data_IF_010564797818
#
_entry.id   IF_010564797818
#
_cell.length_a   1.000
_cell.length_b   1.000
_cell.length_c   1.000
_cell.angle_alpha   90.00
_cell.angle_beta   90.00
_cell.angle_gamma   90.00
#
_symmetry.space_group_name_H-M   'P 1'
#
loop_
_entity.id
_entity.type
_entity.pdbx_description
1 polymer ?
#
# COMPACT_ATOMS: atom_id res chain seq x y z
N UNK A 1 2.39 9.71 -11.60
CA UNK A 1 3.80 9.72 -10.85
C UNK A 1 4.42 8.33 -11.57
N UNK A 2 5.92 8.47 -11.81
CA UNK A 2 6.58 7.59 -12.20
C UNK A 2 7.56 6.71 -11.37
N UNK A 3 8.07 5.91 -11.80
CA UNK A 3 9.00 4.64 -10.53
C UNK A 3 10.11 5.83 -9.88
N UNK A 4 10.54 6.46 -10.20
CA UNK A 4 12.04 6.89 -9.93
C UNK A 4 11.68 8.13 -8.94
N UNK A 5 10.55 8.49 -9.30
CA UNK A 5 9.65 10.12 -8.11
C UNK A 5 8.67 9.18 -7.14
N UNK A 6 8.49 7.77 -6.88
CA UNK A 6 7.63 7.26 -6.31
C UNK A 6 8.82 6.51 -5.58
N UNK A 7 9.63 5.74 -5.99
CA UNK A 7 10.93 5.09 -5.06
C UNK A 7 11.96 6.41 -3.63
N UNK A 8 11.78 7.52 -4.89
CA UNK A 8 12.53 8.62 -4.06
C UNK A 8 11.25 9.08 -2.85
N UNK A 9 10.75 9.05 -2.92
CA UNK A 9 9.58 9.34 -2.00
C UNK A 9 9.13 8.51 -0.66
N UNK A 10 9.03 7.69 -1.41
CA UNK A 10 9.20 6.24 -0.52
C UNK A 10 10.54 6.05 0.52
N UNK A 11 11.77 6.28 -0.06
CA UNK A 11 12.95 6.22 1.05
C UNK A 11 13.10 7.71 1.57
N UNK A 12 12.52 8.70 1.22
CA UNK A 12 12.52 9.42 2.48
C UNK A 12 11.23 9.66 3.48
N UNK A 13 10.21 9.09 3.34
CA UNK A 13 9.61 8.26 4.74
C UNK A 13 10.19 7.19 5.35
N UNK A 14 11.42 7.12 5.64
CA UNK A 14 12.26 6.00 6.64
C UNK A 14 11.85 6.11 7.74
N UNK A 15 11.30 7.17 8.60
CA UNK A 15 11.14 6.52 10.04
C UNK A 15 10.05 5.34 10.38
N UNK A 16 10.27 4.46 11.67
CA UNK A 16 9.57 3.95 12.21
C UNK A 16 7.68 4.59 12.11
N UNK A 17 7.81 5.28 12.75
CA UNK A 17 6.07 6.49 12.73
C UNK A 17 5.98 6.59 11.54
N UNK A 18 6.25 6.36 10.36
CA UNK A 18 6.08 6.49 8.65
C UNK A 18 6.03 5.50 8.16
N UNK A 19 5.99 4.27 9.23
CA UNK A 19 5.97 3.09 8.09
C UNK A 19 4.98 1.56 8.97
N UNK A 20 4.54 1.48 8.79
CA UNK A 20 3.74 0.14 8.97
C UNK A 20 3.52 -0.95 8.24
N UNK A 21 4.05 -2.48 8.41
CA UNK A 21 4.38 -3.18 7.83
C UNK A 21 3.78 -4.65 8.60
N UNK A 22 2.86 -5.26 7.30
CA UNK A 22 1.86 -6.72 8.15
C UNK A 22 2.16 -7.35 6.99
N UNK A 23 2.59 -8.80 7.91
CA UNK A 23 2.77 -10.01 6.99
C UNK A 23 1.47 -10.65 7.55
N UNK A 24 0.39 -11.47 6.43
CA UNK A 24 -1.03 -12.19 6.92
C UNK A 24 -1.32 -12.90 5.93
N UNK A 25 -2.70 -13.73 6.32
CA UNK A 25 -2.61 -14.60 5.41
C UNK A 25 -4.29 -14.33 4.69
N UNK A 26 -3.86 -14.62 3.87
CA UNK A 26 -5.19 -13.82 2.50
C UNK A 26 -6.90 -14.69 3.39
N UNK A 27 -7.61 -13.75 3.64
CA UNK A 27 -8.83 -14.59 4.12
C UNK A 27 -10.12 -15.08 2.88
N UNK A 28 -9.66 -14.93 1.49
CA UNK A 28 -9.85 -15.52 0.40
C UNK A 28 -9.20 -16.21 -0.35
N UNK A 29 -8.84 -17.35 -1.32
CA UNK A 29 -7.65 -17.86 -2.57
C UNK A 29 -7.44 -16.57 -3.44
N UNK A 30 -6.00 -16.21 -3.16
CA UNK A 30 -5.12 -15.25 -4.04
C UNK A 30 -5.59 -14.95 -4.96
N UNK A 31 -6.90 -13.90 -5.32
CA UNK A 31 -6.89 -13.41 -7.00
C UNK A 31 -5.97 -12.18 -6.73
N UNK A 32 -5.15 -11.31 -7.51
CA UNK A 32 -4.45 -10.77 -8.32
C UNK A 32 -5.12 -9.65 -8.63
N UNK A 33 -5.92 -9.93 -9.52
CA UNK A 33 -7.29 -9.06 -9.98
C UNK A 33 -8.23 -8.58 -8.98
N UNK A 34 -9.03 -9.47 -8.49
CA UNK A 34 -9.98 -8.69 -7.48
C UNK A 34 -8.76 -7.76 -6.48
N UNK A 35 -7.41 -8.11 -6.04
CA UNK A 35 -6.91 -7.83 -4.78
C UNK A 35 -6.67 -6.08 -5.54
N UNK A 36 -6.50 -5.74 -7.12
CA UNK A 36 -6.30 -4.65 -7.96
C UNK A 36 -7.66 -4.18 -8.18
N UNK A 37 -8.75 -4.58 -7.90
CA UNK A 37 -9.89 -4.47 -7.60
C UNK A 37 -9.95 -3.48 -6.63
N UNK A 38 -9.98 -4.24 -5.35
CA UNK A 38 -10.12 -3.36 -3.72
C UNK A 38 -8.99 -2.36 -3.92
N UNK A 39 -8.03 -2.49 -4.19
CA UNK A 39 -7.48 -1.11 -3.93
C UNK A 39 -7.94 0.00 -4.92
N UNK A 40 -8.15 -0.19 -5.90
CA UNK A 40 -8.23 1.05 -6.58
C UNK A 40 -10.18 1.58 -5.92
N UNK A 41 -10.93 0.51 -5.58
CA UNK A 41 -11.71 0.97 -4.68
C UNK A 41 -11.92 1.06 -3.42
N UNK A 42 -10.32 0.99 -2.93
CA UNK A 42 -10.57 1.67 -1.89
C UNK A 42 -9.93 3.35 -2.10
N UNK A 43 -10.02 3.40 -2.97
CA UNK A 43 -9.50 5.26 -3.41
C UNK A 43 -7.90 5.15 -3.54
N UNK A 44 -7.31 4.51 -3.45
CA UNK A 44 -6.11 4.65 -3.90
C UNK A 44 -5.60 4.61 -5.57
N UNK A 45 -4.60 5.67 -6.48
CA UNK A 45 -4.13 5.05 -7.29
C UNK A 45 -3.17 4.26 -7.89
N UNK A 46 -3.80 3.25 -8.51
CA UNK A 46 -2.81 2.02 -9.22
C UNK A 46 -1.81 2.71 -9.69
N UNK A 47 -0.74 2.20 -9.31
CA UNK A 47 0.73 2.67 -10.51
C UNK A 47 1.27 1.70 -10.94
N UNK A 48 1.17 1.15 -12.16
CA UNK A 48 1.60 0.54 -13.61
C UNK A 48 3.06 0.77 -13.39
N UNK A 49 4.13 -0.56 -13.44
CA UNK A 49 4.65 -0.85 -13.70
C UNK A 49 5.90 -0.15 -12.69
N UNK A 50 5.86 0.57 -11.62
CA UNK A 50 6.80 0.59 -10.63
C UNK A 50 7.34 -0.21 -9.98
N UNK A 51 6.74 -1.70 -9.87
CA UNK A 51 7.12 -3.10 -9.04
C UNK A 51 8.29 -3.47 -9.83
N UNK A 52 9.98 -3.95 -9.71
CA UNK A 52 10.09 -4.82 -11.04
C UNK A 52 9.01 -6.35 -10.38
N UNK A 53 8.50 -6.26 -9.70
CA UNK A 53 7.84 -7.82 -9.81
C UNK A 53 6.20 -6.70 -10.52
N UNK A 54 5.89 -7.58 -11.36
CA UNK A 54 4.75 -7.36 -12.00
C UNK A 54 3.57 -7.86 -11.01
N UNK A 55 4.03 -8.54 -10.16
CA UNK A 55 2.56 -9.49 -9.06
C UNK A 55 2.25 -8.40 -8.07
N UNK A 56 3.32 -7.78 -7.41
CA UNK A 56 3.59 -6.60 -6.64
C UNK A 56 2.76 -5.02 -7.01
N UNK A 57 1.54 -5.08 -5.91
CA UNK A 57 0.96 -3.58 -6.57
C UNK A 57 1.49 -2.51 -5.62
N UNK A 58 1.41 -1.36 -6.38
CA UNK A 58 1.71 -0.49 -6.02
C UNK A 58 0.78 1.21 -6.04
N UNK A 59 0.46 1.62 -5.10
CA UNK A 59 -0.10 2.49 -5.21
C UNK A 59 0.25 3.68 -4.39
N UNK A 60 -0.28 5.49 -4.89
CA UNK A 60 -0.10 6.34 -4.17
C UNK A 60 -1.23 7.39 -3.98
N UNK A 61 -1.52 7.44 -2.82
CA UNK A 61 -2.75 8.49 -2.78
C UNK A 61 -2.50 10.08 -1.50
N UNK A 62 -3.44 10.43 -2.01
CA UNK A 62 -3.68 11.50 -0.69
C UNK A 62 -4.98 11.68 -0.25
N UNK A 63 -4.70 11.93 1.30
CA UNK A 63 -6.03 11.70 2.28
C UNK A 63 -6.08 12.74 2.44
N UNK A 64 -7.39 13.47 2.28
CA UNK A 64 -7.87 14.84 2.48
C UNK A 64 -8.57 15.25 3.90
N UNK A 65 -7.94 15.70 4.62
CA UNK A 65 -8.84 16.28 5.87
C UNK A 65 -9.46 17.52 6.01
N UNK A 66 -10.02 18.10 6.77
CA UNK A 66 -10.08 19.58 6.98
C UNK A 66 -8.85 20.50 7.45
N UNK A 67 -7.89 19.91 7.72
CA UNK A 67 -7.09 20.72 8.41
C UNK A 67 -6.06 20.51 7.38
N UNK A 68 -5.41 19.46 7.43
CA UNK A 68 -4.31 19.08 6.05
C UNK A 68 -3.99 17.79 5.27
N UNK A 69 -3.34 17.78 4.39
CA UNK A 69 -3.15 16.58 3.05
C UNK A 69 -2.29 15.44 3.64
N UNK A 70 -2.16 14.09 3.76
CA UNK A 70 -1.20 13.40 3.88
C UNK A 70 -1.19 12.33 2.72
N UNK A 71 -0.17 12.72 2.19
CA UNK A 71 0.68 11.54 1.23
C UNK A 71 0.65 10.23 1.59
N UNK A 72 0.49 9.33 1.02
CA UNK A 72 0.18 7.75 1.39
C UNK A 72 0.83 6.97 0.24
N UNK A 73 1.98 5.95 0.51
CA UNK A 73 2.50 5.02 -0.05
C UNK A 73 2.43 3.78 0.26
N UNK A 74 1.49 2.64 -1.17
CA UNK A 74 1.57 1.35 -0.50
C UNK A 74 2.50 0.58 -1.36
N UNK A 75 2.26 -0.26 -0.70
CA UNK A 75 2.85 -1.49 -1.58
C UNK A 75 2.98 -2.83 -0.81
N UNK A 76 1.68 -3.63 -1.49
CA UNK A 76 1.23 -4.91 -1.55
C UNK A 76 2.02 -5.96 -2.71
N UNK A 77 2.49 -6.99 -1.82
CA UNK A 77 3.37 -8.03 -2.02
C UNK A 77 2.46 -9.39 -2.22
N UNK A 78 2.45 -10.15 -2.71
CA UNK A 78 1.47 -11.37 -2.78
C UNK A 78 2.59 -12.33 -2.62
N UNK A 79 2.31 -13.69 -1.83
CA UNK A 79 2.79 -14.89 -1.97
C UNK A 79 1.49 -16.02 -2.48
N UNK A 80 1.78 -16.15 -3.86
CA UNK A 80 0.75 -16.93 -3.95
C UNK A 80 0.82 -18.79 -3.52
N UNK A 81 2.08 -18.99 -3.41
CA UNK A 81 2.38 -20.20 -2.64
C UNK A 81 1.64 -20.31 -1.30
N UNK A 82 2.21 -19.20 -0.62
CA UNK A 82 2.13 -19.54 0.72
C UNK A 82 0.19 -18.87 1.41
N UNK A 83 -0.25 -18.13 0.57
CA UNK A 83 -2.12 -17.32 0.75
C UNK A 83 -1.31 -16.62 1.17
N UNK A 84 -0.14 -15.80 1.22
CA UNK A 84 -0.12 -14.67 1.87
C UNK A 84 0.39 -13.29 1.11
N UNK A 85 -0.14 -12.40 2.39
CA UNK A 85 0.63 -10.93 1.41
C UNK A 85 1.24 -10.06 2.52
N UNK A 86 2.47 -9.22 1.93
CA UNK A 86 2.91 -8.39 2.68
C UNK A 86 2.74 -6.58 2.49
N UNK A 87 2.11 -5.92 3.65
CA UNK A 87 1.93 -5.11 3.21
C UNK A 87 2.62 -3.97 3.58
N UNK A 88 3.03 -2.90 2.79
CA UNK A 88 3.59 -2.07 3.74
C UNK A 88 2.82 -0.66 3.29
N UNK A 89 2.70 0.12 3.96
CA UNK A 89 2.06 1.44 4.27
C UNK A 89 3.51 2.59 4.63
N UNK A 90 3.41 3.64 3.75
CA UNK A 90 3.99 4.76 4.20
C UNK A 90 3.73 6.33 3.99
N UNK A 91 3.62 7.28 4.87
CA UNK A 91 2.98 8.34 4.94
C UNK A 91 3.74 9.36 6.09
N UNK A 92 3.81 10.59 6.11
CA UNK A 92 4.10 11.69 6.95
C UNK A 92 3.40 11.40 8.07
N UNK A 93 2.34 10.69 9.07
CA UNK A 93 1.65 11.26 10.32
C UNK A 93 1.64 9.56 10.22
N UNK A 94 2.02 9.33 11.45
CA UNK A 94 1.91 8.23 12.39
C UNK A 94 0.55 7.12 12.21
N UNK A 95 -0.46 7.84 12.75
CA UNK A 95 -1.94 7.63 12.71
C UNK A 95 -2.49 7.16 11.19
N UNK A 96 -2.48 8.10 10.55
CA UNK A 96 -2.61 7.77 8.82
C UNK A 96 -1.81 6.13 8.66
N UNK A 97 -0.51 6.25 8.73
CA UNK A 97 0.57 5.40 8.35
C UNK A 97 -0.54 3.72 9.17
N UNK A 98 -0.42 4.25 10.53
CA UNK A 98 -0.89 2.50 11.48
C UNK A 98 -2.48 2.39 10.65
N UNK A 99 -3.77 3.43 10.51
CA UNK A 99 -4.76 3.24 10.51
C UNK A 99 -5.16 2.71 9.31
N UNK A 100 -4.63 3.12 8.07
CA UNK A 100 -4.51 2.37 6.77
C UNK A 100 -4.35 1.37 6.81
N UNK A 101 -3.10 0.84 6.97
CA UNK A 101 -2.70 -0.65 7.34
C UNK A 101 -3.45 -1.28 7.64
N UNK A 102 -4.11 -1.10 9.06
CA UNK A 102 -4.82 -1.85 9.87
C UNK A 102 -6.26 -2.13 9.01
N UNK A 103 -6.94 -1.10 8.60
CA UNK A 103 -8.37 -1.24 7.18
C UNK A 103 -7.74 -1.86 5.91
N UNK A 104 -6.59 -2.11 6.07
CA UNK A 104 -6.67 -2.66 4.64
C UNK A 104 -6.16 -4.18 4.91
N UNK A 105 -5.42 -4.39 5.79
CA UNK A 105 -5.46 -5.40 6.32
C UNK A 105 -6.47 -6.47 6.64
N UNK A 106 -7.72 -5.66 6.42
CA UNK A 106 -8.73 -6.53 7.31
C UNK A 106 -9.90 -6.50 5.51
N UNK A 107 -9.21 -5.68 4.59
CA UNK A 107 -9.76 -6.47 3.52
C UNK A 107 -9.21 -7.72 2.38
N UNK A 108 -8.27 -8.22 2.94
CA UNK A 108 -8.01 -8.88 2.12
C UNK A 108 -7.60 -10.43 2.94
#
# INVERSE_FOLDING_TARGET
MNGESFFARWKNLGGESQRAQRVFKAQLPLDLQAARTKLMGFGMQLLDSIDPNPDNMVCAGIIHTQTQQVGCLLRLEPNKQAQMFRLTIRSSKESVTKEVCNLLVDQF
#
